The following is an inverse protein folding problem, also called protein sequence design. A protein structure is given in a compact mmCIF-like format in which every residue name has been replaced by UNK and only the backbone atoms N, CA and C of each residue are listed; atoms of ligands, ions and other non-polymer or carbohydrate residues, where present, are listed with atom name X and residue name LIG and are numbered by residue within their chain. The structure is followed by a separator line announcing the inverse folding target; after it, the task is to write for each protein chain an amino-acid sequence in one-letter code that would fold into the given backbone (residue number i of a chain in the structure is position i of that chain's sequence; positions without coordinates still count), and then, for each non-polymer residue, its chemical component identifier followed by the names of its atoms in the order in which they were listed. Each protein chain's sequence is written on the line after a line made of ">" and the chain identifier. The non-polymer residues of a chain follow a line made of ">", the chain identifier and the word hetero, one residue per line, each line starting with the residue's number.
data_IF_083744450610
#
_entry.id   IF_083744450610
#
_cell.length_a   1.000
_cell.length_b   1.000
_cell.length_c   1.000
_cell.angle_alpha   90.00
_cell.angle_beta   90.00
_cell.angle_gamma   90.00
#
_symmetry.space_group_name_H-M   'P 1'
#
loop_
_entity.id
_entity.type
_entity.pdbx_description
1 polymer ?
#
# COMPACT_ATOMS: atom_id res chain seq x y z
N UNK A 1 18.12 -5.72 -19.53
CA UNK A 1 17.62 -5.31 -19.70
C UNK A 1 17.42 -4.99 -19.45
N UNK A 2 17.83 -4.74 -19.25
CA UNK A 2 17.68 -4.33 -18.80
C UNK A 2 16.34 -3.86 -18.30
N UNK A 3 16.53 -4.11 -18.66
CA UNK A 3 16.30 -3.65 -18.02
C UNK A 3 16.04 -3.26 -17.07
N UNK A 4 15.84 -2.34 -16.96
CA UNK A 4 15.85 -2.10 -16.37
C UNK A 4 15.38 -1.21 -16.04
N UNK A 5 13.51 -1.02 -15.89
CA UNK A 5 12.66 -0.27 -15.51
C UNK A 5 13.00 0.12 -14.61
N UNK A 6 13.14 1.44 -14.15
CA UNK A 6 13.13 2.09 -13.02
C UNK A 6 11.71 2.16 -12.30
N UNK A 7 11.66 1.89 -11.15
CA UNK A 7 10.66 1.82 -10.36
C UNK A 7 9.66 3.41 -10.74
N UNK A 8 8.46 3.70 -10.80
CA UNK A 8 7.96 5.56 -11.13
C UNK A 8 7.74 5.76 -9.67
N UNK A 9 6.95 4.89 -8.66
CA UNK A 9 6.87 4.93 -7.06
C UNK A 9 7.37 3.99 -6.62
N UNK A 10 7.72 4.43 -5.00
CA UNK A 10 8.17 3.11 -3.94
C UNK A 10 7.72 3.71 -2.61
N UNK A 11 7.46 2.43 -1.72
CA UNK A 11 7.32 2.86 -0.39
C UNK A 11 7.52 1.82 0.67
N UNK A 12 6.78 1.93 1.28
CA UNK A 12 7.10 0.77 2.69
C UNK A 12 6.89 1.31 3.88
N UNK A 13 7.21 0.08 4.70
CA UNK A 13 6.75 0.27 5.87
C UNK A 13 8.03 1.38 6.91
N UNK A 14 7.51 2.07 8.53
CA UNK A 14 7.99 2.87 8.71
C UNK A 14 9.75 2.14 9.39
N UNK A 15 10.23 1.08 9.55
CA UNK A 15 11.07 0.59 9.92
C UNK A 15 12.10 -0.02 8.93
N UNK A 16 11.51 0.18 8.03
CA UNK A 16 12.07 -0.13 6.85
C UNK A 16 12.11 -1.73 6.16
N UNK A 17 11.70 -2.68 7.17
CA UNK A 17 11.42 -4.29 6.51
C UNK A 17 10.86 -4.61 5.56
N UNK A 18 9.37 -3.87 5.25
CA UNK A 18 8.92 -4.03 3.85
C UNK A 18 8.98 -2.76 3.10
N UNK A 19 9.19 -3.58 2.20
CA UNK A 19 9.15 -2.25 0.49
C UNK A 19 8.72 -2.57 -0.32
N UNK A 20 8.27 -1.68 -1.10
CA UNK A 20 7.30 -1.90 -2.52
C UNK A 20 7.43 -1.21 -3.33
N UNK A 21 7.28 -1.10 -5.02
CA UNK A 21 7.48 -0.26 -6.07
C UNK A 21 6.91 -0.90 -6.91
N UNK A 22 6.51 0.51 -7.61
CA UNK A 22 5.34 0.08 -8.71
C UNK A 22 5.87 0.75 -9.90
N UNK A 23 5.39 -0.32 -11.08
CA UNK A 23 6.34 -0.14 -12.21
C UNK A 23 5.73 0.93 -13.12
N UNK A 24 3.87 1.27 -13.30
CA UNK A 24 3.10 2.41 -13.74
C UNK A 24 2.74 3.12 -12.65
N UNK A 25 2.56 4.23 -12.72
CA UNK A 25 1.22 5.21 -11.91
C UNK A 25 0.22 4.25 -11.61
N UNK A 26 -0.02 4.82 -10.29
CA UNK A 26 -1.77 4.42 -10.02
C UNK A 26 -2.73 5.00 -10.87
N UNK A 27 -3.64 3.61 -10.64
CA UNK A 27 -4.92 3.77 -11.72
C UNK A 27 -5.89 5.26 -11.23
N UNK A 28 -6.22 5.47 -9.66
CA UNK A 28 -6.47 6.48 -9.24
C UNK A 28 -6.00 6.44 -7.89
N UNK A 29 -6.70 7.39 -7.05
CA UNK A 29 -6.33 8.11 -5.72
C UNK A 29 -7.99 8.13 -5.01
N UNK A 30 -8.34 7.11 -3.71
CA UNK A 30 -9.78 7.73 -3.35
C UNK A 30 -9.19 7.99 -2.10
N UNK A 31 -10.31 8.42 -1.19
CA UNK A 31 -10.45 8.18 0.23
C UNK A 31 -11.88 7.59 0.70
N UNK A 32 -11.22 6.72 1.65
CA UNK A 32 -12.38 5.86 2.32
C UNK A 32 -12.69 6.33 4.01
N UNK A 33 -13.93 6.59 4.09
CA UNK A 33 -14.46 6.99 5.49
C UNK A 33 -15.28 6.10 6.20
N UNK A 34 -15.15 4.33 5.85
CA UNK A 34 -16.19 3.73 6.39
C UNK A 34 -15.04 3.57 7.67
N UNK A 35 -15.53 2.77 8.55
CA UNK A 35 -15.35 2.36 9.85
C UNK A 35 -14.29 1.75 10.18
N UNK A 36 -13.66 0.54 9.26
CA UNK A 36 -13.10 -0.71 8.72
C UNK A 36 -11.78 0.19 8.46
N UNK A 37 -12.08 1.06 7.32
CA UNK A 37 -10.71 2.32 7.25
C UNK A 37 -10.33 2.97 7.91
N UNK A 38 -11.32 3.41 9.52
CA UNK A 38 -10.92 4.34 10.21
C UNK A 38 -10.06 3.46 11.09
N UNK A 39 -10.30 2.11 11.61
CA UNK A 39 -10.09 1.59 12.55
C UNK A 39 -8.78 1.09 11.52
N UNK A 40 -8.30 0.45 10.55
CA UNK A 40 -7.34 -0.11 9.90
C UNK A 40 -5.81 0.67 10.01
N UNK A 41 -6.38 2.07 9.69
CA UNK A 41 -5.53 3.36 9.76
C UNK A 41 -5.35 4.34 10.57
N UNK A 42 -6.53 4.09 12.12
CA UNK A 42 -6.57 4.92 13.05
C UNK A 42 -6.45 6.25 12.58
N UNK A 43 -7.19 6.64 11.72
CA UNK A 43 -6.99 8.14 11.42
C UNK A 43 -9.40 8.36 10.46
N UNK A 44 -9.68 9.54 10.46
CA UNK A 44 -10.95 9.86 10.44
C UNK A 44 -11.45 9.14 9.50
N UNK A 45 -10.44 9.04 8.01
CA UNK A 45 -10.46 8.25 6.86
C UNK A 45 -8.84 7.49 6.29
N UNK A 46 -8.85 6.93 5.63
CA UNK A 46 -8.08 6.13 4.41
C UNK A 46 -7.75 6.71 3.95
N UNK A 47 -6.75 6.99 2.98
CA UNK A 47 -6.52 7.60 1.83
C UNK A 47 -5.69 6.17 0.56
N UNK A 48 -6.38 5.69 -0.50
CA UNK A 48 -5.76 4.62 -0.63
C UNK A 48 -5.48 5.30 -2.51
N UNK A 49 -3.92 4.89 -2.92
CA UNK A 49 -4.01 4.66 -4.28
C UNK A 49 -4.05 2.85 -5.14
N UNK A 50 -4.67 3.42 -6.29
CA UNK A 50 -4.88 1.88 -6.95
C UNK A 50 -4.33 1.21 -8.17
N UNK A 51 -3.81 0.17 -7.58
CA UNK A 51 -2.72 -0.05 -8.65
C UNK A 51 -2.77 -1.32 -8.88
N UNK A 52 -2.93 -1.80 -10.53
CA UNK A 52 -3.07 -3.01 -10.99
C UNK A 52 -1.77 -4.14 -10.32
N UNK A 53 -2.67 -4.84 -10.30
CA UNK A 53 -1.83 -6.49 -9.62
C UNK A 53 -0.36 -6.66 -10.59
N UNK A 54 -0.40 -6.40 -11.56
CA UNK A 54 0.75 -6.42 -12.61
C UNK A 54 1.80 -5.23 -12.55
N UNK A 55 1.82 -4.36 -11.86
CA UNK A 55 2.46 -2.67 -11.67
C UNK A 55 2.87 -2.99 -10.22
N UNK A 56 2.54 -3.78 -9.54
CA UNK A 56 2.96 -3.48 -8.13
C UNK A 56 4.09 -4.87 -7.54
N UNK A 57 4.92 -4.68 -7.12
CA UNK A 57 5.97 -5.63 -6.55
C UNK A 57 6.27 -5.47 -4.90
N UNK A 58 6.31 -6.53 -4.06
CA UNK A 58 6.72 -6.12 -3.19
C UNK A 58 8.02 -6.58 -3.43
N UNK A 59 9.30 -5.01 -2.62
CA UNK A 59 10.75 -5.53 -3.00
C UNK A 59 11.52 -6.33 -1.94
N UNK A 60 10.78 -5.93 -1.14
CA UNK A 60 11.78 -6.29 0.46
C UNK A 60 11.14 -7.22 1.35
N UNK A 61 11.04 -8.28 2.40
CA UNK A 61 10.43 -8.95 3.31
C UNK A 61 9.06 -9.04 2.88
N UNK A 62 8.21 -9.80 3.19
CA UNK A 62 6.92 -10.25 3.57
C UNK A 62 5.92 -9.35 4.87
N UNK A 63 4.76 -8.70 4.22
CA UNK A 63 3.76 -8.27 5.03
C UNK A 63 2.85 -9.16 5.73
N UNK A 64 2.74 -8.99 7.18
CA UNK A 64 1.65 -9.62 7.33
C UNK A 64 0.41 -9.57 6.74
N UNK A 65 -0.73 -9.97 7.17
CA UNK A 65 -2.43 -9.78 6.24
C UNK A 65 -3.41 -10.05 7.32
N UNK A 66 -3.87 -9.46 7.76
CA UNK A 66 -5.31 -9.37 8.46
C UNK A 66 -6.50 -9.77 7.19
N UNK A 67 -7.36 -10.69 7.91
CA UNK A 67 -8.26 -10.91 6.90
C UNK A 67 -9.53 -10.23 7.46
N UNK A 68 -9.95 -8.64 6.88
CA UNK A 68 -10.77 -7.68 7.45
C UNK A 68 -12.20 -8.36 7.06
N UNK A 69 -12.26 -9.31 6.05
CA UNK A 69 -13.66 -9.45 5.77
C UNK A 69 -13.68 -10.61 5.14
N UNK A 70 -14.29 -11.56 4.54
CA UNK A 70 -14.46 -12.92 3.66
C UNK A 70 -14.21 -12.59 2.00
N UNK A 71 -13.93 -11.56 1.94
CA UNK A 71 -13.52 -10.52 0.29
C UNK A 71 -11.99 -9.85 0.42
N UNK A 72 -11.69 -9.84 1.27
CA UNK A 72 -11.04 -8.90 1.63
C UNK A 72 -9.60 -8.97 2.96
N UNK A 73 -7.99 -8.40 2.91
CA UNK A 73 -7.20 -8.80 3.56
C UNK A 73 -6.50 -7.22 3.44
N UNK A 74 -6.15 -7.21 4.34
CA UNK A 74 -5.58 -6.23 4.54
C UNK A 74 -3.83 -6.30 5.41
N UNK A 75 -2.79 -5.75 4.49
CA UNK A 75 -1.81 -5.98 4.93
C UNK A 75 -0.79 -5.14 5.56
N UNK A 76 -0.36 -4.92 7.09
CA UNK A 76 0.76 -4.46 7.44
C UNK A 76 2.32 -5.18 7.79
N UNK A 77 2.89 -4.34 8.25
CA UNK A 77 4.34 -4.51 8.21
C UNK A 77 4.30 -5.03 10.14
N UNK A 78 4.73 -6.38 10.64
CA UNK A 78 4.41 -7.02 11.38
C UNK A 78 5.56 -7.03 12.74
N UNK A 79 6.54 -5.79 12.39
CA UNK A 79 7.06 -5.58 13.26
C UNK A 79 7.17 -3.74 13.59
N UNK A 80 6.75 -2.96 12.75
CA UNK A 80 6.39 -1.93 13.21
C UNK A 80 5.19 -1.21 13.53
N UNK A 81 4.05 -2.34 13.02
CA UNK A 81 2.88 -2.15 12.65
C UNK A 81 2.09 -1.14 11.50
N UNK A 82 2.99 -0.30 10.80
CA UNK A 82 2.73 0.19 9.58
C UNK A 82 1.64 -0.40 8.65
N UNK A 83 0.34 -0.14 8.45
CA UNK A 83 -0.36 -0.29 7.48
C UNK A 83 -0.26 0.23 5.96
N UNK A 84 -0.42 -0.60 5.45
CA UNK A 84 0.58 -0.92 3.96
C UNK A 84 -0.75 -1.15 2.60
N UNK A 85 -1.79 -1.90 2.97
CA UNK A 85 -2.49 -1.93 1.68
C UNK A 85 -3.96 -2.70 2.29
N UNK A 86 -4.80 -2.78 0.81
CA UNK A 86 -6.03 -3.16 1.66
C UNK A 86 -6.22 -3.66 -0.49
N UNK A 87 -6.44 -5.05 -0.09
CA UNK A 87 -7.00 -5.70 -1.23
C UNK A 87 -8.13 -6.88 -0.68
N UNK A 88 -8.74 -6.95 -2.34
CA UNK A 88 -9.95 -7.89 -2.55
C UNK A 88 -9.19 -9.47 -2.93
N UNK A 89 -10.07 -10.48 -2.14
CA UNK A 89 -8.58 -11.19 -2.27
C UNK A 89 -8.74 -11.64 -4.12
N UNK A 90 -9.85 -11.53 -4.84
CA UNK A 90 -9.84 -12.06 -6.46
C UNK A 90 -9.83 -11.03 -6.80
N UNK A 91 -9.53 -9.77 -6.63
CA UNK A 91 -9.77 -8.20 -7.24
C UNK A 91 -7.98 -8.63 -8.14
N UNK A 92 -8.40 -7.52 -9.12
CA UNK A 92 -6.96 -7.23 -10.17
C UNK A 92 -6.48 -5.94 -9.65
N UNK A 93 -6.40 -5.87 -8.00
CA UNK A 93 -5.96 -4.77 -8.23
C UNK A 93 -5.27 -4.42 -6.41
N UNK A 94 -4.34 -4.01 -6.23
CA UNK A 94 -3.98 -3.40 -4.75
C UNK A 94 -3.85 -2.22 -3.86
N UNK A 95 -4.96 -1.86 -3.28
CA UNK A 95 -4.75 -0.45 -2.47
C UNK A 95 -4.13 -0.02 -1.84
N UNK A 96 -2.88 0.87 -1.92
CA UNK A 96 -1.52 1.17 -0.59
C UNK A 96 -2.48 2.29 -0.71
N UNK A 97 -1.91 2.27 1.15
CA UNK A 97 -2.13 3.63 1.52
C UNK A 97 -1.09 4.62 1.54
N UNK A 98 -1.77 5.59 1.02
CA UNK A 98 -0.44 6.77 0.43
C UNK A 98 0.52 7.18 1.25
N UNK A 99 0.10 7.13 2.75
CA UNK A 99 1.06 7.76 3.67
C UNK A 99 2.41 6.23 3.55
N UNK A 100 2.36 5.41 3.29
CA UNK A 100 3.42 4.31 3.08
C UNK A 100 4.23 4.87 1.98
N UNK A 101 3.97 5.54 0.97
CA UNK A 101 4.88 5.81 -0.55
C UNK A 101 5.91 6.92 0.12
N UNK A 102 6.77 7.02 -0.68
CA UNK A 102 8.15 7.51 -0.24
C UNK A 102 8.24 9.09 -0.32
N UNK A 103 7.47 9.31 -2.25
CA UNK A 103 7.41 10.75 -2.41
C UNK A 103 5.94 11.09 -1.90
N UNK A 104 5.38 10.72 -1.16
CA UNK A 104 3.80 11.44 -1.06
C UNK A 104 4.41 12.46 0.70
N UNK A 105 3.59 13.48 0.73
CA UNK A 105 3.37 14.55 2.01
C UNK A 105 5.22 14.61 2.51
N UNK A 106 6.08 14.70 1.50
CA UNK A 106 7.64 15.51 1.60
C UNK A 106 7.38 16.58 2.81
N UNK A 107 7.71 17.08 3.46
CA UNK A 107 7.69 17.83 4.01
C UNK A 107 9.00 19.23 3.41
N UNK A 108 8.09 19.80 2.90
CA UNK A 108 8.77 21.04 2.53
C UNK A 108 9.02 22.18 3.69
N UNK A 109 9.62 21.81 4.78
CA UNK A 109 10.34 23.16 5.69
C UNK A 109 11.11 23.42 5.55
#
# INVERSE_FOLDING_TARGET
>A
MTSETKPVLTGGCQCGAIRFALSAPPVKVSICHCRMCQKASGAPFASFADIENGDFAWTRGTPAAFRSSSIAERDFCAACGTPLSFRRIDGPRIEILTGAFDQIGRAHV
#
